data_IF_496741718879
#
_entry.id   IF_496741718879
#
_cell.length_a   1.000
_cell.length_b   1.000
_cell.length_c   1.000
_cell.angle_alpha   90.00
_cell.angle_beta   90.00
_cell.angle_gamma   90.00
#
_symmetry.space_group_name_H-M   'P 1'
#
loop_
_entity.id
_entity.type
_entity.pdbx_description
1 polymer ?
#
# COMPACT_ATOMS: atom_id res chain seq x y z
N UNK A 1 6.31 -22.45 9.57
CA UNK A 1 6.96 -22.46 10.84
C UNK A 1 7.32 -21.27 11.25
N UNK A 2 7.83 -20.09 10.54
CA UNK A 2 8.68 -18.93 11.11
C UNK A 2 7.27 -17.93 11.26
N UNK A 3 6.51 -17.98 10.72
CA UNK A 3 4.97 -16.94 11.27
C UNK A 3 4.66 -17.08 12.69
N UNK A 4 4.07 -18.88 13.11
CA UNK A 4 3.80 -19.03 14.90
C UNK A 4 5.22 -18.53 15.76
N UNK A 5 5.78 -18.65 15.05
CA UNK A 5 6.81 -18.28 16.44
C UNK A 5 7.11 -16.33 16.97
N UNK A 6 5.98 -15.42 16.25
CA UNK A 6 6.17 -14.49 16.24
C UNK A 6 4.90 -14.08 17.33
N UNK A 7 3.98 -15.11 17.47
CA UNK A 7 2.81 -15.14 18.46
C UNK A 7 3.03 -15.60 19.67
N UNK A 8 3.80 -15.95 19.89
CA UNK A 8 4.45 -16.78 21.20
C UNK A 8 5.23 -16.40 22.34
N UNK A 9 5.50 -14.71 21.95
CA UNK A 9 6.36 -13.50 23.02
C UNK A 9 5.48 -13.19 23.63
N UNK A 10 5.37 -13.53 25.01
CA UNK A 10 4.47 -12.94 26.08
C UNK A 10 4.84 -11.03 25.66
N UNK A 11 3.20 -10.73 26.46
CA UNK A 11 3.34 -9.50 26.85
C UNK A 11 4.51 -8.66 27.22
N UNK A 12 5.26 -8.00 26.24
CA UNK A 12 5.54 -6.88 25.99
C UNK A 12 6.28 -5.92 24.77
N UNK A 13 4.78 -6.36 23.80
CA UNK A 13 5.19 -5.60 22.36
C UNK A 13 4.26 -3.97 22.17
N UNK A 14 5.28 -3.05 22.78
CA UNK A 14 4.90 -1.85 22.92
C UNK A 14 5.68 -1.11 21.63
N UNK A 15 5.24 -1.05 20.48
CA UNK A 15 5.91 -0.52 19.38
C UNK A 15 7.23 -0.86 18.96
N UNK A 16 7.62 -1.44 17.47
CA UNK A 16 8.71 -1.15 17.40
C UNK A 16 9.18 -0.56 16.26
N UNK A 17 10.25 0.42 16.62
CA UNK A 17 10.69 1.25 14.87
C UNK A 17 11.41 0.61 13.80
N UNK A 18 11.44 0.93 12.71
CA UNK A 18 12.79 0.31 11.80
C UNK A 18 13.01 1.85 11.49
N UNK A 19 14.53 2.13 11.09
CA UNK A 19 15.19 2.80 10.78
C UNK A 19 15.37 2.87 9.05
N UNK A 20 15.65 4.26 8.46
CA UNK A 20 15.73 3.58 6.89
C UNK A 20 16.95 5.29 6.54
N UNK A 21 17.59 4.97 5.91
CA UNK A 21 18.67 5.67 5.47
C UNK A 21 17.15 7.48 5.06
N UNK A 22 16.69 7.11 4.46
CA UNK A 22 15.87 8.50 4.10
C UNK A 22 14.89 8.94 5.23
N UNK A 23 14.13 7.80 5.89
CA UNK A 23 13.41 7.96 7.07
C UNK A 23 13.86 7.59 8.51
N UNK A 24 14.58 8.40 9.29
CA UNK A 24 14.94 8.69 10.39
C UNK A 24 13.83 7.33 11.07
N UNK A 25 12.86 7.54 11.57
CA UNK A 25 12.42 6.28 12.32
C UNK A 25 10.92 6.03 11.26
N UNK A 26 10.37 4.94 11.80
CA UNK A 26 9.17 4.32 11.23
C UNK A 26 8.54 3.45 12.15
N UNK A 27 7.53 3.80 12.84
CA UNK A 27 6.88 2.96 13.82
C UNK A 27 6.14 1.47 13.24
N UNK A 28 6.39 0.41 13.81
CA UNK A 28 5.41 -0.75 12.78
C UNK A 28 4.62 -1.10 14.35
N UNK A 29 3.42 -0.76 13.58
CA UNK A 29 2.14 -1.22 14.10
C UNK A 29 2.47 -2.97 14.40
N UNK A 30 1.36 -3.64 14.75
CA UNK A 30 1.43 -5.34 15.21
C UNK A 30 1.18 -6.21 13.54
N UNK A 31 0.29 -5.67 12.86
CA UNK A 31 -0.10 -6.55 11.47
C UNK A 31 1.01 -5.38 10.63
N UNK A 32 1.35 -4.51 10.34
CA UNK A 32 2.72 -3.92 9.67
C UNK A 32 3.50 -4.87 9.97
N UNK A 33 4.25 -5.20 11.11
CA UNK A 33 4.86 -6.09 11.50
C UNK A 33 4.72 -7.00 10.91
N UNK A 34 3.93 -7.74 11.07
CA UNK A 34 3.39 -9.64 10.84
C UNK A 34 3.07 -9.47 9.04
N UNK A 35 2.68 -8.33 8.26
CA UNK A 35 2.62 -8.67 6.84
C UNK A 35 4.03 -8.11 6.48
N UNK A 36 4.88 -7.22 6.73
CA UNK A 36 6.31 -6.84 6.55
C UNK A 36 6.90 -8.02 6.69
N UNK A 37 6.94 -9.28 7.41
CA UNK A 37 7.58 -10.61 7.61
C UNK A 37 7.22 -11.48 6.77
N UNK A 38 5.96 -11.51 5.76
CA UNK A 38 5.72 -12.40 5.05
C UNK A 38 6.56 -12.73 3.60
N UNK A 39 6.53 -13.96 3.18
CA UNK A 39 7.62 -13.81 2.44
C UNK A 39 7.24 -13.21 0.89
N UNK A 40 6.44 -12.70 0.59
CA UNK A 40 6.02 -11.82 -0.67
C UNK A 40 6.60 -10.68 -0.34
N UNK A 41 6.32 -10.04 0.69
CA UNK A 41 7.33 -8.90 0.87
C UNK A 41 8.40 -8.99 1.71
N UNK A 42 9.01 -9.80 2.02
CA UNK A 42 10.62 -10.15 2.14
C UNK A 42 11.50 -10.13 1.03
N UNK A 43 10.13 -10.95 -0.04
CA UNK A 43 11.37 -10.98 -1.34
C UNK A 43 11.82 -9.67 -1.90
N UNK A 44 11.28 -8.49 -1.44
CA UNK A 44 11.57 -7.05 -2.01
C UNK A 44 13.33 -6.60 -1.93
N UNK A 45 13.67 -7.66 -0.78
CA UNK A 45 14.91 -6.84 -0.40
C UNK A 45 16.02 -7.90 -1.35
N UNK A 46 15.72 -8.33 -2.70
CA UNK A 46 16.29 -9.19 -3.53
C UNK A 46 15.86 -8.45 -5.06
N UNK A 47 15.23 -7.32 -4.88
CA UNK A 47 15.03 -6.39 -6.15
C UNK A 47 15.49 -4.73 -5.82
N UNK A 48 16.56 -4.91 -6.51
CA UNK A 48 16.96 -3.33 -6.80
C UNK A 48 15.78 -2.54 -7.19
N UNK A 49 16.03 -1.35 -6.53
CA UNK A 49 15.04 -0.17 -7.20
C UNK A 49 15.29 0.24 -8.56
N UNK A 50 16.17 0.17 -8.86
CA UNK A 50 16.85 0.77 -10.31
C UNK A 50 17.74 0.03 -11.29
N UNK A 51 16.94 -1.41 -11.17
CA UNK A 51 17.40 -2.63 -11.73
C UNK A 51 19.18 -2.41 -12.22
N UNK A 52 19.72 -2.21 -13.25
CA UNK A 52 20.92 -2.50 -13.63
C UNK A 52 21.79 -1.20 -13.71
N UNK A 53 20.77 -0.10 -12.76
CA UNK A 53 21.45 1.52 -13.07
C UNK A 53 23.10 1.09 -11.73
N UNK A 54 22.78 0.32 -10.78
CA UNK A 54 24.28 0.05 -10.02
C UNK A 54 25.21 -0.14 -11.04
N UNK A 55 25.50 -0.61 -11.89
CA UNK A 55 26.57 -0.63 -13.00
C UNK A 55 27.12 0.76 -13.22
N UNK A 56 26.20 1.72 -13.42
CA UNK A 56 26.59 2.79 -13.73
C UNK A 56 26.93 3.97 -12.49
N UNK A 57 26.23 4.37 -11.80
CA UNK A 57 26.33 4.62 -9.64
C UNK A 57 26.34 3.73 -8.90
N UNK A 58 27.45 3.27 -8.86
CA UNK A 58 28.19 1.77 -7.95
C UNK A 58 27.30 2.08 -6.53
N UNK A 59 26.55 3.32 -6.09
CA UNK A 59 26.03 3.27 -4.93
C UNK A 59 24.85 3.20 -4.93
N UNK A 60 24.01 3.29 -5.93
CA UNK A 60 22.55 2.65 -6.53
C UNK A 60 22.31 1.09 -6.09
N UNK A 61 22.45 0.81 -5.09
CA UNK A 61 21.89 -0.57 -4.57
C UNK A 61 21.03 -1.11 -3.65
N UNK A 62 19.97 0.20 -3.75
CA UNK A 62 18.78 0.11 -2.57
C UNK A 62 17.98 -0.73 -3.51
N UNK A 63 16.87 -1.24 -2.27
CA UNK A 63 16.05 -2.29 -3.16
C UNK A 63 14.29 -1.62 -3.26
N UNK A 64 13.76 -2.35 -3.57
CA UNK A 64 12.15 -2.21 -3.52
C UNK A 64 11.81 -1.95 -1.60
N UNK A 65 12.26 -2.69 -1.21
CA UNK A 65 11.69 -3.17 0.45
C UNK A 65 12.34 -2.10 1.70
N UNK A 66 12.97 -1.51 1.36
CA UNK A 66 13.07 0.05 2.27
C UNK A 66 12.03 1.24 1.58
N UNK A 67 12.49 1.26 0.54
CA UNK A 67 11.75 1.92 -0.31
C UNK A 67 9.93 2.07 -0.33
N UNK A 68 9.87 0.67 -0.04
CA UNK A 68 8.42 0.48 0.47
C UNK A 68 7.79 0.74 1.50
N UNK A 69 8.82 0.36 2.79
CA UNK A 69 8.44 0.71 4.10
C UNK A 69 8.54 2.43 4.50
N UNK A 70 9.80 3.00 3.49
CA UNK A 70 9.85 4.25 3.43
C UNK A 70 8.24 5.16 3.22
N UNK A 71 7.73 4.64 2.27
CA UNK A 71 6.71 4.87 1.30
C UNK A 71 5.18 4.54 2.54
N UNK A 72 5.66 3.60 3.20
CA UNK A 72 4.35 3.46 4.43
C UNK A 72 4.89 4.66 5.46
N UNK A 73 5.74 4.74 5.53
CA UNK A 73 6.11 5.80 6.82
C UNK A 73 5.68 7.01 6.27
N UNK A 74 5.60 7.19 5.00
CA UNK A 74 5.37 9.29 4.58
C UNK A 74 3.46 8.95 5.04
N UNK A 75 3.64 7.48 4.30
CA UNK A 75 1.94 7.59 4.33
C UNK A 75 1.12 7.69 5.75
N UNK A 76 1.82 7.36 6.98
CA UNK A 76 1.30 7.64 8.44
C UNK A 76 1.63 9.22 8.42
N UNK A 77 2.83 9.58 8.18
CA UNK A 77 2.86 10.87 8.92
C UNK A 77 1.88 11.96 7.96
N UNK A 78 1.54 11.64 6.90
CA UNK A 78 0.86 12.58 5.95
C UNK A 78 -0.42 12.32 6.56
N UNK A 79 -1.09 11.24 6.97
CA UNK A 79 -2.03 11.49 7.09
C UNK A 79 -2.63 11.68 8.76
N UNK A 80 -1.48 11.84 9.76
CA UNK A 80 -1.28 12.14 11.01
C UNK A 80 -1.35 13.88 11.10
N UNK A 81 -0.70 14.51 9.91
CA UNK A 81 -0.57 15.78 9.18
C UNK A 81 -1.99 16.33 9.31
N UNK A 82 -2.83 15.44 8.11
CA UNK A 82 -4.15 15.92 7.80
C UNK A 82 -5.66 16.12 9.16
N UNK A 83 -5.14 14.71 9.71
CA UNK A 83 -5.87 14.62 11.04
C UNK A 83 -5.98 15.51 11.81
N UNK A 84 -4.79 15.56 12.43
CA UNK A 84 -4.65 16.58 13.40
C UNK A 84 -4.70 17.90 12.96
N UNK A 85 -4.75 18.80 12.13
CA UNK A 85 -5.06 19.67 11.10
C UNK A 85 -6.61 19.95 10.99
N UNK A 86 -7.23 19.24 10.60
CA UNK A 86 -8.39 18.88 9.99
C UNK A 86 -9.26 17.69 10.56
N UNK A 87 -9.89 17.96 12.01
CA UNK A 87 -10.47 17.02 12.10
C UNK A 87 -11.83 16.50 12.14
N UNK A 88 -12.36 17.45 11.70
CA UNK A 88 -13.71 17.66 10.48
C UNK A 88 -13.65 16.33 9.36
N UNK A 89 -12.84 16.47 8.38
CA UNK A 89 -12.86 14.67 7.99
C UNK A 89 -12.56 13.35 8.94
N UNK A 90 -12.48 13.54 9.97
CA UNK A 90 -12.50 12.13 10.65
C UNK A 90 -11.82 11.18 10.21
N UNK A 91 -10.64 11.12 10.16
CA UNK A 91 -9.62 10.60 9.51
C UNK A 91 -9.41 9.02 10.87
N UNK A 92 -9.93 8.02 10.77
CA UNK A 92 -9.32 6.78 11.66
C UNK A 92 -8.29 6.32 12.30
N UNK A 93 -7.71 6.05 13.19
CA UNK A 93 -6.32 5.48 12.91
C UNK A 93 -6.58 3.65 12.10
N UNK A 94 -7.68 4.14 11.71
CA UNK A 94 -7.94 2.27 10.70
C UNK A 94 -7.75 2.77 9.09
N UNK A 95 -8.10 4.03 9.04
CA UNK A 95 -7.61 4.49 7.71
C UNK A 95 -6.27 4.62 8.11
N UNK A 96 -5.15 5.36 8.74
CA UNK A 96 -3.94 5.38 8.65
C UNK A 96 -3.21 3.87 8.63
N UNK A 97 -3.71 2.69 9.17
CA UNK A 97 -2.94 1.47 9.12
C UNK A 97 -3.37 1.16 8.02
N UNK A 98 -4.72 1.14 7.02
CA UNK A 98 -5.13 1.13 5.61
C UNK A 98 -3.81 1.54 4.51
N UNK A 99 -4.25 2.75 4.67
CA UNK A 99 -3.22 3.44 3.68
C UNK A 99 -1.60 3.28 3.59
N UNK A 100 -1.30 2.93 5.33
CA UNK A 100 -0.21 2.65 5.87
C UNK A 100 0.48 0.96 4.96
N UNK A 101 -0.47 0.65 4.97
CA UNK A 101 -0.17 -0.84 4.53
C UNK A 101 -0.17 -0.63 2.82
N UNK A 102 -1.13 0.17 2.06
CA UNK A 102 -1.17 0.46 1.22
C UNK A 102 0.24 0.56 -0.01
N UNK A 103 0.76 1.48 1.28
CA UNK A 103 2.13 2.54 1.19
C UNK A 103 3.46 1.09 0.69
N UNK A 104 2.96 0.12 1.99
CA UNK A 104 3.53 -1.01 2.23
C UNK A 104 3.66 -2.14 0.82
N UNK A 105 2.48 -2.12 0.36
CA UNK A 105 2.20 -3.30 -0.67
C UNK A 105 2.12 -2.88 -2.05
N UNK A 106 2.37 -1.61 -2.36
CA UNK A 106 2.26 -0.80 -3.56
C UNK A 106 3.28 -1.49 -4.46
N UNK A 107 4.56 -1.49 -4.08
CA UNK A 107 5.85 -2.60 -5.07
C UNK A 107 5.19 -4.17 -5.10
N UNK A 108 4.73 -5.03 -4.24
CA UNK A 108 4.46 -6.12 -4.56
C UNK A 108 4.07 -6.91 -5.96
N UNK A 109 3.98 -6.08 -6.76
CA UNK A 109 4.36 -6.87 -8.29
C UNK A 109 5.05 -6.69 -8.94
N UNK A 110 6.26 -6.00 -8.45
CA UNK A 110 7.50 -5.54 -8.88
C UNK A 110 8.18 -7.04 -9.96
N UNK A 111 8.50 -6.87 -10.89
CA UNK A 111 9.90 -8.18 -11.30
C UNK A 111 11.14 -8.10 -11.03
N UNK A 112 11.98 -9.34 -11.70
CA UNK A 112 13.27 -9.04 -11.58
C UNK A 112 13.48 -7.49 -12.23
N UNK A 113 14.70 -6.71 -12.01
CA UNK A 113 14.94 -5.72 -12.33
C UNK A 113 14.01 -4.50 -12.77
N UNK A 114 13.55 -4.46 -11.58
CA UNK A 114 11.60 -3.53 -11.25
C UNK A 114 11.30 -3.04 -12.80
N UNK A 115 11.47 -1.85 -13.58
CA UNK A 115 10.80 -1.32 -14.32
C UNK A 115 11.16 -2.21 -15.50
N UNK A 116 12.89 -2.66 -15.80
CA UNK A 116 12.90 -3.28 -16.78
C UNK A 116 11.95 -4.60 -17.39
N UNK A 117 11.85 -5.08 -15.95
CA UNK A 117 10.43 -6.43 -16.39
C UNK A 117 9.54 -6.00 -16.89
N UNK A 118 8.59 -5.00 -16.08
CA UNK A 118 7.36 -4.38 -17.05
C UNK A 118 7.37 -3.77 -18.16
N UNK A 119 8.42 -2.92 -18.39
CA UNK A 119 8.42 -2.51 -19.50
C UNK A 119 9.65 -3.12 -21.14
N UNK A 120 10.46 -3.13 -20.34
CA UNK A 120 11.37 -3.70 -21.87
C UNK A 120 11.48 -4.79 -22.47
N UNK A 121 11.79 -5.69 -21.01
CA UNK A 121 11.74 -7.47 -21.24
C UNK A 121 10.75 -7.76 -21.37
N UNK A 122 8.92 -7.50 -21.21
CA UNK A 122 7.97 -7.84 -21.54
C UNK A 122 7.66 -7.45 -22.72
N UNK A 123 7.87 -6.09 -23.44
CA UNK A 123 7.60 -5.89 -24.68
C UNK A 123 8.63 -6.72 -25.96
N UNK A 124 10.08 -7.25 -25.62
CA UNK A 124 10.07 -7.81 -26.44
C UNK A 124 10.03 -9.71 -25.89
N UNK A 125 9.81 -9.77 -25.24
CA UNK A 125 8.87 -11.23 -25.20
C UNK A 125 8.06 -11.71 -25.49
N UNK A 126 6.68 -10.26 -25.74
CA UNK A 126 5.51 -10.30 -26.43
C UNK A 126 5.88 -10.16 -28.07
N UNK A 127 7.27 -9.97 -28.37
CA UNK A 127 7.82 -9.94 -29.88
C UNK A 127 8.01 -11.05 -30.41
N UNK A 128 8.94 -11.61 -29.80
CA UNK A 128 9.48 -13.44 -29.63
C UNK A 128 7.98 -13.82 -30.08
N UNK A 129 7.83 -14.28 -28.62
CA UNK A 129 6.08 -14.88 -29.45
C UNK A 129 5.65 -15.34 -30.45
N UNK A 130 5.46 -13.80 -30.78
CA UNK A 130 4.75 -13.30 -32.56
C UNK A 130 5.54 -14.18 -33.13
N UNK A 131 6.59 -13.49 -33.07
CA UNK A 131 8.12 -13.86 -34.34
C UNK A 131 8.30 -15.83 -34.28
N UNK A 132 8.37 -16.26 -33.24
CA UNK A 132 8.88 -17.48 -33.02
C UNK A 132 10.29 -17.80 -32.69
N UNK A 133 11.16 -16.40 -32.39
CA UNK A 133 12.15 -16.07 -32.48
C UNK A 133 12.95 -15.25 -31.33
N UNK A 134 13.85 -14.97 -30.92
CA UNK A 134 14.71 -14.44 -29.82
C UNK A 134 16.08 -14.06 -30.42
N UNK A 135 16.32 -12.64 -30.57
CA UNK A 135 18.27 -12.79 -30.84
C UNK A 135 18.54 -13.50 -31.85
N UNK A 136 18.19 -13.63 -32.69
CA UNK A 136 17.97 -14.48 -33.89
C UNK A 136 18.10 -15.92 -33.54
N UNK A 137 17.84 -16.69 -32.27
CA UNK A 137 17.43 -18.19 -32.27
C UNK A 137 16.05 -18.60 -32.39
N UNK A 138 15.53 -20.11 -32.22
CA UNK A 138 14.50 -20.04 -32.23
C UNK A 138 13.57 -19.82 -30.95
N UNK A 139 12.77 -19.53 -30.79
CA UNK A 139 11.99 -19.28 -29.50
C UNK A 139 10.80 -20.12 -29.45
N UNK A 140 11.17 -21.04 -28.23
CA UNK A 140 10.42 -22.34 -27.69
C UNK A 140 9.63 -21.40 -26.50
N UNK A 141 8.59 -21.16 -26.93
CA UNK A 141 7.24 -20.85 -26.10
C UNK A 141 6.70 -21.73 -25.11
N UNK A 142 7.07 -22.86 -25.76
CA UNK A 142 6.14 -24.20 -24.91
C UNK A 142 6.90 -24.51 -23.42
N UNK A 143 7.64 -23.44 -23.49
CA UNK A 143 8.63 -23.32 -22.10
C UNK A 143 7.13 -22.59 -20.71
N UNK A 144 6.28 -21.57 -21.40
CA UNK A 144 5.75 -21.14 -20.71
C UNK A 144 3.99 -21.68 -20.31
N UNK A 145 4.04 -22.72 -21.48
CA UNK A 145 2.57 -23.62 -21.36
C UNK A 145 1.50 -23.65 -20.05
N UNK A 146 2.21 -24.05 -19.28
CA UNK A 146 2.19 -24.64 -18.18
C UNK A 146 2.05 -23.55 -17.13
N UNK A 147 2.24 -22.15 -17.49
CA UNK A 147 2.28 -20.70 -16.43
C UNK A 147 0.79 -20.21 -16.58
N UNK A 148 0.49 -19.25 -15.86
CA UNK A 148 -0.69 -18.30 -16.06
C UNK A 148 -0.29 -17.54 -17.39
N UNK A 149 -1.66 -17.38 -18.30
CA UNK A 149 -1.41 -16.27 -19.15
C UNK A 149 -1.18 -14.90 -18.12
N UNK A 150 -0.57 -13.96 -19.24
CA UNK A 150 -0.22 -12.59 -18.97
C UNK A 150 -1.38 -11.73 -19.21
N UNK A 151 -2.29 -11.20 -18.41
CA UNK A 151 -3.16 -10.09 -19.09
C UNK A 151 -2.44 -9.00 -19.90
N UNK A 152 -3.26 -8.87 -21.02
CA UNK A 152 -2.83 -7.41 -21.66
C UNK A 152 -2.98 -6.11 -21.06
N UNK A 153 -1.65 -5.38 -20.93
CA UNK A 153 -1.73 -4.16 -20.78
C UNK A 153 -1.17 -4.43 -19.29
N UNK A 154 -0.82 -5.61 -19.02
CA UNK A 154 -0.63 -5.88 -16.97
C UNK A 154 0.60 -4.57 -16.95
N UNK A 155 0.28 -4.38 -15.34
CA UNK A 155 1.30 -3.30 -15.53
C UNK A 155 2.03 -4.35 -13.41
N UNK A 156 3.03 -3.48 -13.04
CA UNK A 156 3.29 -3.85 -11.29
C UNK A 156 2.35 -3.90 -11.05
N UNK A 157 1.62 -3.12 -10.93
CA UNK A 157 -0.01 -2.75 -9.74
C UNK A 157 -0.79 -3.84 -9.37
N UNK A 158 -1.00 -4.47 -11.07
CA UNK A 158 -1.89 -5.75 -11.33
C UNK A 158 -1.46 -6.67 -10.60
N UNK A 159 0.10 -7.05 -10.54
CA UNK A 159 0.94 -8.02 -9.61
C UNK A 159 0.49 -7.54 -8.37
N UNK A 160 0.92 -6.82 -7.85
CA UNK A 160 0.64 -6.03 -6.42
C UNK A 160 -0.65 -6.52 -5.97
N UNK A 161 -1.53 -6.64 -6.58
CA UNK A 161 -2.79 -6.61 -6.16
C UNK A 161 -3.13 -8.55 -6.28
N UNK A 162 -2.18 -9.35 -7.33
CA UNK A 162 -2.29 -10.62 -6.96
C UNK A 162 -1.51 -11.18 -6.16
N UNK A 163 -0.04 -10.42 -6.00
CA UNK A 163 0.85 -11.11 -4.62
C UNK A 163 0.03 -10.50 -3.23
N UNK A 164 -0.76 -9.40 -3.34
CA UNK A 164 -1.34 -9.37 -2.22
C UNK A 164 -2.27 -10.64 -1.49
N UNK A 165 -2.97 -11.02 -2.45
CA UNK A 165 -4.31 -12.04 -2.48
C UNK A 165 -3.03 -13.50 -2.48
N UNK A 166 -2.54 -13.42 -2.71
CA UNK A 166 -1.52 -14.82 -2.59
C UNK A 166 -0.35 -14.77 -1.01
N UNK A 167 -0.16 -13.47 -0.40
CA UNK A 167 0.24 -13.40 0.72
C UNK A 167 -1.32 -13.39 1.34
N UNK A 168 -1.93 -13.00 1.52
CA UNK A 168 -3.56 -13.21 2.39
C UNK A 168 -3.93 -15.26 2.57
N UNK A 169 -3.42 -15.88 1.61
CA UNK A 169 -3.93 -16.87 1.18
C UNK A 169 -2.79 -18.27 1.39
N UNK A 170 -1.41 -17.32 1.53
CA UNK A 170 -0.39 -18.16 2.23
C UNK A 170 -0.77 -17.75 4.13
N UNK A 171 -1.22 -16.83 4.42
CA UNK A 171 -1.49 -16.77 6.06
C UNK A 171 -2.95 -17.30 6.39
N UNK A 172 -3.17 -18.22 5.50
CA UNK A 172 -4.66 -18.77 5.41
C UNK A 172 -6.03 -18.17 5.37
N UNK A 173 -5.94 -16.82 4.73
CA UNK A 173 -6.99 -15.86 4.53
C UNK A 173 -7.18 -15.42 3.15
N UNK A 174 -8.71 -14.91 3.28
CA UNK A 174 -9.31 -14.80 1.95
C UNK A 174 -10.16 -13.40 2.08
N UNK A 175 -10.15 -12.63 1.25
CA UNK A 175 -11.17 -11.46 1.28
C UNK A 175 -12.79 -12.28 1.29
N UNK A 176 -13.73 -11.92 1.98
CA UNK A 176 -14.82 -12.24 1.87
C UNK A 176 -15.77 -11.52 1.26
N UNK A 177 -16.03 -12.03 0.10
CA UNK A 177 -17.06 -10.64 -1.20
C UNK A 177 -18.28 -10.76 -0.56
N UNK A 178 -18.63 -12.27 -0.29
CA UNK A 178 -20.29 -12.41 0.75
C UNK A 178 -20.60 -11.67 1.82
N UNK A 179 -19.24 -11.19 2.89
CA UNK A 179 -19.71 -10.30 3.48
C UNK A 179 -18.32 -9.40 3.67
N UNK A 180 -18.16 -8.28 3.47
CA UNK A 180 -17.02 -7.38 3.41
C UNK A 180 -17.13 -6.44 4.83
N UNK A 181 -17.81 -6.32 5.59
CA UNK A 181 -17.89 -5.35 6.92
C UNK A 181 -17.91 -6.71 7.99
N UNK A 182 -17.15 -7.71 7.66
CA UNK A 182 -16.16 -8.47 8.55
C UNK A 182 -15.32 -9.19 8.72
N UNK A 183 -14.17 -9.84 9.55
CA UNK A 183 -12.69 -10.41 9.31
C UNK A 183 -12.70 -10.80 7.91
N UNK A 184 -11.61 -11.55 8.16
CA UNK A 184 -10.97 -11.90 6.47
C UNK A 184 -11.25 -13.65 6.94
N UNK A 185 -12.07 -14.04 5.39
CA UNK A 185 -12.58 -15.65 5.43
C UNK A 185 -10.73 -16.02 5.38
N UNK A 186 -11.69 -17.01 6.99
CA UNK A 186 -10.52 -18.71 7.14
C UNK A 186 -10.46 -19.55 6.06
N UNK A 187 -9.74 -19.32 5.23
CA UNK A 187 -9.42 -20.71 4.53
C UNK A 187 -8.83 -21.69 4.44
N UNK A 188 -8.17 -22.02 5.44
CA UNK A 188 -6.49 -22.60 5.64
C UNK A 188 -5.91 -22.78 7.08
N UNK A 189 -5.12 -23.51 7.61
CA UNK A 189 -4.75 -23.49 8.52
C UNK A 189 -3.34 -22.52 8.42
N UNK A 190 -3.50 -21.40 9.37
CA UNK A 190 -2.63 -20.00 9.00
C UNK A 190 -2.64 -19.36 10.45
N UNK A 191 -3.10 -18.17 10.14
CA UNK A 191 -3.03 -16.98 10.98
C UNK A 191 -4.30 -16.60 11.83
N UNK A 192 -5.10 -17.00 12.44
CA UNK A 192 -6.36 -16.83 12.84
C UNK A 192 -6.96 -15.32 12.13
N UNK A 193 -8.00 -15.49 11.30
CA UNK A 193 -8.34 -14.25 11.06
C UNK A 193 -8.94 -13.07 11.93
N UNK A 194 -9.16 -13.80 13.19
CA UNK A 194 -9.45 -12.75 14.16
C UNK A 194 -8.40 -12.16 14.86
N UNK A 195 -7.47 -13.00 14.93
CA UNK A 195 -5.90 -12.41 15.95
C UNK A 195 -5.22 -11.46 14.14
N UNK A 196 -5.44 -11.44 13.28
CA UNK A 196 -4.73 -10.71 12.15
C UNK A 196 -5.35 -9.81 11.78
N UNK A 197 -6.64 -9.26 12.17
CA UNK A 197 -7.62 -8.13 12.00
C UNK A 197 -6.81 -7.29 13.21
N UNK A 198 -6.38 -7.72 13.96
CA UNK A 198 -5.96 -6.99 15.39
C UNK A 198 -5.15 -5.38 15.03
N UNK A 199 -5.29 -4.43 14.98
CA UNK A 199 -3.99 -3.77 14.24
C UNK A 199 -3.52 -2.88 15.68
N UNK A 200 -4.33 -2.99 16.53
CA UNK A 200 -4.13 -2.00 18.29
C UNK A 200 -4.69 -2.78 18.92
N UNK A 201 -3.66 -3.83 19.44
CA UNK A 201 -3.81 -4.55 20.88
C UNK A 201 -3.61 -3.88 22.03
N UNK A 202 -3.52 -2.73 22.41
CA UNK A 202 -3.42 -1.97 23.42
C UNK A 202 -5.08 -1.96 23.76
N UNK A 203 -6.01 -1.73 22.81
CA UNK A 203 -7.26 -1.64 22.57
C UNK A 203 -7.95 -2.76 22.56
N UNK A 204 -7.45 -3.92 22.90
CA UNK A 204 -8.25 -4.74 23.30
C UNK A 204 -8.82 -5.34 25.06
N UNK A 205 -9.81 -5.68 24.75
CA UNK A 205 -10.65 -5.80 25.96
C UNK A 205 -10.12 -6.49 26.73
N UNK A 206 -9.74 -6.52 28.17
CA UNK A 206 -8.93 -7.35 29.06
C UNK A 206 -9.54 -8.98 28.92
N UNK A 207 -9.52 -9.64 28.55
CA UNK A 207 -9.25 -10.99 28.24
C UNK A 207 -9.06 -11.27 29.66
N UNK A 208 -10.31 -12.03 30.51
CA UNK A 208 -10.03 -12.45 31.58
C UNK A 208 -9.80 -14.43 30.92
N UNK A 209 -8.61 -14.57 30.94
CA UNK A 209 -7.79 -15.81 30.70
C UNK A 209 -8.45 -16.65 31.92
N UNK A 210 -9.79 -17.26 31.80
CA UNK A 210 -9.72 -18.31 32.91
C UNK A 210 -8.70 -19.10 33.03
N UNK A 211 -7.98 -19.47 33.47
CA UNK A 211 -7.22 -20.68 33.70
C UNK A 211 -7.86 -21.61 34.09
N UNK A 212 -8.31 -22.76 33.68
CA UNK A 212 -8.40 -23.73 34.14
C UNK A 212 -7.32 -24.21 34.96
N UNK A 213 -7.36 -23.90 35.82
CA UNK A 213 -6.49 -24.43 37.42
C UNK A 213 -7.78 -24.86 37.70
N UNK A 214 -7.72 -26.73 37.30
CA UNK A 214 -7.97 -27.33 38.49
C UNK A 214 -7.71 -27.35 39.47
N UNK A 215 -8.08 -27.56 40.58
CA UNK A 215 -8.22 -27.66 42.35
C UNK A 215 -8.15 -26.42 42.58
N UNK A 216 -9.30 -25.45 43.32
CA UNK A 216 -9.84 -25.97 44.96
C UNK A 216 -10.79 -25.37 45.04
N UNK A 217 -11.44 -26.24 45.79
CA UNK A 217 -13.18 -25.69 46.68
C UNK A 217 -12.28 -24.23 47.46
N UNK A 218 -13.49 -22.80 47.06
CA UNK A 218 -13.96 -22.21 48.43
C UNK A 218 -14.76 -21.64 47.97
N UNK A 219 -16.33 -21.40 48.24
CA UNK A 219 -17.05 -20.00 47.85
C UNK A 219 -16.59 -18.82 48.39
N UNK A 220 -17.17 -17.55 48.02
CA UNK A 220 -17.92 -16.62 48.26
C UNK A 220 -18.40 -15.88 47.20
N UNK A 221 -19.87 -15.59 47.96
CA UNK A 221 -21.30 -15.20 47.31
C UNK A 221 -20.73 -13.54 46.35
N UNK A 222 -21.62 -13.69 45.38
CA UNK A 222 -22.87 -12.64 44.82
C UNK A 222 -21.31 -11.52 44.61
N UNK A 223 -21.59 -10.28 42.85
CA UNK A 223 -22.44 -9.49 42.91
C UNK A 223 -22.30 -9.15 41.23
N UNK A 224 -23.58 -8.68 40.79
CA UNK A 224 -24.04 -8.25 39.64
C UNK A 224 -23.81 -8.72 38.00
N UNK A 225 -24.58 -9.71 37.40
CA UNK A 225 -24.75 -9.36 35.97
C UNK A 225 -23.97 -8.52 35.06
N UNK A 226 -22.92 -9.80 34.32
CA UNK A 226 -23.11 -8.57 32.94
C UNK A 226 -22.12 -10.08 32.14
N UNK A 227 -22.87 -11.13 32.45
CA UNK A 227 -22.57 -12.04 31.48
C UNK A 227 -22.82 -11.73 30.13
N UNK A 228 -22.64 -11.03 28.96
CA UNK A 228 -22.40 -10.33 27.59
C UNK A 228 -21.29 -11.68 27.34
N UNK A 229 -21.50 -12.78 27.23
CA UNK A 229 -20.94 -13.76 26.52
C UNK A 229 -20.18 -13.13 25.26
N UNK A 230 -19.12 -12.89 25.68
CA UNK A 230 -18.23 -12.75 24.44
C UNK A 230 -18.19 -13.49 23.17
N UNK A 231 -18.62 -12.99 22.60
CA UNK A 231 -18.84 -14.06 20.86
C UNK A 231 -17.82 -14.56 20.00
N UNK A 232 -16.77 -14.03 20.54
CA UNK A 232 -14.97 -13.68 19.88
C UNK A 232 -15.27 -12.80 19.11
N UNK A 233 -16.26 -12.16 18.63
CA UNK A 233 -15.99 -11.16 17.78
C UNK A 233 -15.36 -9.72 18.20
N UNK A 234 -14.10 -9.13 17.62
CA UNK A 234 -13.39 -7.89 17.94
C UNK A 234 -14.58 -6.90 17.47
N UNK A 235 -14.77 -5.66 18.00
CA UNK A 235 -15.50 -4.82 17.54
C UNK A 235 -14.92 -4.31 15.94
N UNK A 236 -15.52 -3.84 14.94
CA UNK A 236 -14.99 -3.71 13.42
C UNK A 236 -13.95 -2.52 13.65
N UNK A 237 -13.52 -1.95 14.21
CA UNK A 237 -13.10 -0.50 14.25
C UNK A 237 -11.73 -0.87 15.38
N UNK A 238 -11.67 -2.36 15.87
CA UNK A 238 -10.30 -2.64 16.53
C UNK A 238 -9.84 -4.03 15.25
N UNK A 239 -10.45 -4.70 14.34
CA UNK A 239 -9.79 -5.07 13.05
C UNK A 239 -10.53 -4.71 11.64
N UNK A 240 -8.89 -4.99 10.98
CA UNK A 240 -9.00 -5.16 9.49
C UNK A 240 -9.93 -5.84 8.88
N UNK A 241 -11.10 -5.42 8.17
CA UNK A 241 -12.43 -6.37 7.48
C UNK A 241 -11.87 -6.42 6.02
N UNK A 242 -12.71 -7.29 5.30
CA UNK A 242 -12.58 -7.67 3.93
C UNK A 242 -12.35 -6.38 3.06
N UNK A 243 -13.56 -5.23 3.38
CA UNK A 243 -13.77 -3.96 2.85
C UNK A 243 -12.29 -3.79 3.05
N UNK A 244 -11.47 -3.53 4.41
CA UNK A 244 -10.03 -2.49 4.54
C UNK A 244 -9.24 -3.07 3.29
N UNK A 245 -9.40 -4.71 3.50
CA UNK A 245 -8.24 -5.09 2.04
C UNK A 245 -8.46 -4.90 0.91
N UNK A 246 -9.97 -4.29 0.43
CA UNK A 246 -10.51 -3.93 -0.46
C UNK A 246 -10.03 -3.06 -1.16
N UNK A 247 -10.38 -1.19 0.38
CA UNK A 247 -9.48 -0.64 0.59
C UNK A 247 -7.88 -0.07 0.23
N UNK A 248 -6.90 -1.22 0.81
CA UNK A 248 -5.66 -1.18 0.78
C UNK A 248 -5.63 -1.49 -0.68
N UNK A 249 -6.41 -2.68 -1.11
CA UNK A 249 -5.98 -2.63 -3.20
C UNK A 249 -6.11 -1.27 -3.71
N UNK A 250 -7.20 -0.80 -3.62
CA UNK A 250 -7.66 -0.12 -4.05
C UNK A 250 -6.51 0.98 -4.43
N UNK A 251 -6.25 1.48 -2.87
CA UNK A 251 -5.22 2.64 -3.06
C UNK A 251 -4.01 2.17 -3.87
N UNK A 252 -3.40 0.85 -3.54
CA UNK A 252 -2.49 0.62 -4.39
C UNK A 252 -2.32 1.04 -6.02
N UNK A 253 -3.58 0.46 -6.89
CA UNK A 253 -3.82 0.84 -7.95
C UNK A 253 -4.46 2.27 -8.22
N UNK A 254 -4.49 2.82 -6.87
CA UNK A 254 -5.72 4.29 -7.03
C UNK A 254 -6.74 4.89 -7.78
N UNK A 255 -7.76 4.00 -8.09
CA UNK A 255 -8.74 3.28 -9.03
C UNK A 255 -9.74 2.13 -8.59
N UNK A 256 -10.79 2.27 -8.63
CA UNK A 256 -11.48 1.09 -7.89
C UNK A 256 -11.38 -0.19 -8.84
N UNK A 257 -11.35 -1.27 -7.55
CA UNK A 257 -10.85 -2.83 -8.28
C UNK A 257 -11.66 -2.96 -9.95
N UNK A 258 -10.61 -3.74 -10.72
CA UNK A 258 -10.88 -4.42 -12.14
C UNK A 258 -11.56 -5.54 -11.65
N UNK A 259 -12.58 -6.00 -12.33
CA UNK A 259 -13.05 -7.18 -12.49
C UNK A 259 -12.21 -8.07 -12.68
N UNK A 260 -12.37 -8.87 -11.86
CA UNK A 260 -11.54 -10.42 -11.87
C UNK A 260 -10.74 -10.52 -13.32
N UNK A 261 -9.66 -10.75 -13.66
CA UNK A 261 -8.72 -11.24 -14.52
C UNK A 261 -8.58 -9.92 -15.67
N UNK A 262 -8.88 -8.77 -15.12
CA UNK A 262 -8.68 -7.58 -15.73
C UNK A 262 -7.54 -6.47 -15.40
N UNK A 263 -6.98 -5.93 -16.36
CA UNK A 263 -5.89 -5.19 -15.57
C UNK A 263 -6.62 -3.78 -15.40
N UNK A 264 -6.04 -3.09 -14.45
CA UNK A 264 -6.93 -1.46 -14.22
C UNK A 264 -6.34 -0.51 -15.20
N UNK A 265 -5.06 -0.99 -15.70
CA UNK A 265 -4.69 0.36 -17.06
C UNK A 265 -5.83 -0.07 -18.53
N UNK A 266 -5.97 0.89 -18.41
CA UNK A 266 -7.15 1.02 -20.17
C UNK A 266 -8.19 -0.03 -19.78
N UNK A 267 -8.89 0.50 -18.29
CA UNK A 267 -10.49 0.28 -17.82
C UNK A 267 -11.06 1.01 -17.41
N UNK A 268 -11.37 1.68 -18.09
CA UNK A 268 -12.41 3.37 -18.14
C UNK A 268 -13.90 2.81 -16.63
N UNK A 269 -13.30 2.11 -15.87
CA UNK A 269 -14.16 0.92 -15.02
C UNK A 269 -14.86 2.67 -14.54
N UNK A 270 -15.84 2.67 -14.90
CA UNK A 270 -16.95 3.66 -14.02
C UNK A 270 -17.46 3.01 -12.51
N UNK A 271 -16.69 2.42 -12.31
CA UNK A 271 -16.95 1.88 -10.70
C UNK A 271 -16.93 2.54 -9.83
N UNK A 272 -17.45 2.66 -8.70
CA UNK A 272 -17.18 3.36 -7.12
C UNK A 272 -16.51 2.24 -6.00
N UNK A 273 -15.40 2.84 -5.68
CA UNK A 273 -14.69 2.74 -4.71
C UNK A 273 -15.83 1.94 -3.50
N UNK A 274 -14.99 0.61 -3.52
CA UNK A 274 -15.58 -0.60 -2.14
C UNK A 274 -15.46 0.10 -0.84
N UNK A 275 -13.81 -0.23 -1.07
CA UNK A 275 -13.32 0.27 0.28
C UNK A 275 -13.84 1.09 1.33
N UNK A 276 -13.91 2.83 0.66
CA UNK A 276 -14.21 3.82 0.96
C UNK A 276 -14.87 4.40 0.03
N UNK A 277 -16.41 4.31 -0.09
CA UNK A 277 -17.45 4.66 -0.92
C UNK A 277 -18.07 6.39 -0.89
N UNK A 278 -17.73 6.77 0.48
CA UNK A 278 -17.94 8.07 1.02
C UNK A 278 -16.93 8.80 0.34
N UNK A 279 -17.47 10.22 -0.55
CA UNK A 279 -16.29 11.47 -1.09
C UNK A 279 -15.94 12.09 0.21
N UNK A 280 -16.32 11.77 1.28
CA UNK A 280 -15.59 12.62 2.07
C UNK A 280 -14.11 12.02 2.77
N UNK A 281 -14.35 10.69 2.32
CA UNK A 281 -12.47 10.00 2.44
C UNK A 281 -12.28 9.58 1.51
N UNK A 282 -12.50 10.25 -0.05
CA UNK A 282 -11.87 10.03 -1.32
C UNK A 282 -10.72 10.51 -1.32
N UNK A 283 -10.37 11.75 -0.41
CA UNK A 283 -8.64 11.98 -0.48
C UNK A 283 -7.75 10.87 -0.29
N UNK A 284 -8.06 9.96 0.54
CA UNK A 284 -7.25 8.63 0.76
C UNK A 284 -6.80 7.64 -0.08
N UNK A 285 -7.18 8.17 -1.40
CA UNK A 285 -6.74 7.06 -2.52
C UNK A 285 -5.53 7.68 -3.13
N UNK A 286 -5.38 9.03 -2.91
CA UNK A 286 -4.41 9.84 -3.37
C UNK A 286 -3.16 10.07 -2.82
N UNK A 287 -3.15 9.06 -1.75
CA UNK A 287 -2.00 9.52 -0.65
C UNK A 287 -1.10 8.66 -1.10
N UNK A 288 -0.79 7.15 -1.43
CA UNK A 288 -0.01 6.07 -2.36
C UNK A 288 0.11 6.78 -3.41
N UNK A 289 -0.87 6.85 -4.46
CA UNK A 289 -0.94 7.15 -5.73
C UNK A 289 -1.54 8.36 -5.87
N UNK A 290 -0.85 9.60 -6.51
CA UNK A 290 -1.91 10.40 -6.26
C UNK A 290 -2.82 10.92 -7.95
N UNK A 291 -4.10 10.49 -8.21
CA UNK A 291 -4.55 10.88 -9.31
C UNK A 291 -4.38 11.93 -10.16
N UNK A 292 -4.51 13.10 -9.64
CA UNK A 292 -4.91 14.35 -9.67
C UNK A 292 -3.69 15.17 -10.26
N UNK A 293 -2.73 15.44 -9.30
CA UNK A 293 -1.43 15.89 -9.16
C UNK A 293 0.09 14.99 -9.70
N UNK A 294 -0.18 14.00 -9.24
CA UNK A 294 1.34 12.83 -9.12
C UNK A 294 2.16 13.27 -8.19
N UNK A 295 1.21 14.34 -7.08
CA UNK A 295 2.40 14.29 -5.77
C UNK A 295 1.99 13.37 -4.93
N UNK A 296 2.23 12.33 -4.77
CA UNK A 296 1.91 11.10 -3.49
C UNK A 296 3.69 10.53 -3.04
N UNK A 297 2.95 10.24 -1.57
CA UNK A 297 4.47 9.67 -0.48
C UNK A 297 5.65 8.53 -1.34
N UNK A 298 4.63 7.73 -2.72
CA UNK A 298 5.57 6.82 -3.04
C UNK A 298 6.83 7.68 -4.10
N UNK A 299 6.42 8.89 -4.93
CA UNK A 299 7.29 9.73 -5.53
C UNK A 299 8.22 10.82 -4.41
N UNK A 300 8.04 11.12 -3.08
CA UNK A 300 8.76 11.60 -2.18
C UNK A 300 9.65 10.74 -1.54
N UNK A 301 9.32 9.69 -1.58
CA UNK A 301 10.70 8.44 -0.69
C UNK A 301 11.22 7.95 -2.20
N UNK A 302 10.72 7.62 -3.52
CA UNK A 302 11.51 7.42 -4.19
C UNK A 302 12.62 8.32 -4.76
N UNK A 303 12.33 9.88 -5.17
CA UNK A 303 13.30 11.17 -5.46
C UNK A 303 14.41 11.14 -4.65
N UNK A 304 13.79 10.98 -2.80
CA UNK A 304 15.02 11.30 -2.14
C UNK A 304 15.69 10.28 -2.10
N UNK A 305 15.73 8.92 -2.19
CA UNK A 305 16.15 7.72 -2.17
C UNK A 305 17.02 7.70 -2.99
N UNK A 306 16.35 7.64 -4.53
CA UNK A 306 17.47 7.60 -5.63
C UNK A 306 18.48 8.58 -5.61
N UNK A 307 18.30 9.73 -5.41
CA UNK A 307 19.09 10.72 -4.68
C UNK A 307 20.18 10.57 -4.16
N UNK A 308 19.82 10.28 -3.23
CA UNK A 308 21.10 9.96 -1.98
C UNK A 308 21.80 8.78 -2.34
N UNK A 309 21.18 7.95 -2.79
CA UNK A 309 22.11 6.26 -3.25
C UNK A 309 22.65 6.76 -4.85
N UNK A 310 21.99 7.15 -5.98
CA UNK A 310 22.79 7.42 -6.96
C UNK A 310 23.89 8.34 -6.68
N UNK A 311 23.65 9.92 -6.05
CA UNK A 311 24.65 11.16 -6.22
C UNK A 311 25.25 11.43 -4.90
N UNK A 312 24.88 10.42 -3.31
CA UNK A 312 24.76 11.18 -2.10
C UNK A 312 24.35 12.57 -1.96
N UNK A 313 23.55 13.01 -2.20
CA UNK A 313 23.10 14.49 -1.51
C UNK A 313 21.71 14.34 -1.38
N UNK A 314 20.62 15.00 -0.46
CA UNK A 314 19.33 15.08 -0.21
C UNK A 314 18.63 15.20 -0.40
N UNK A 315 18.44 15.73 -1.76
CA UNK A 315 17.32 15.70 -3.03
C UNK A 315 16.41 16.54 -2.54
N UNK A 316 15.53 16.16 -3.04
CA UNK A 316 14.09 16.43 -2.01
C UNK A 316 13.89 15.76 -0.64
N UNK A 317 14.65 15.27 0.04
CA UNK A 317 14.43 14.84 1.56
C UNK A 317 14.10 16.52 2.54
N UNK A 318 15.08 17.59 1.99
CA UNK A 318 14.81 18.51 2.98
C UNK A 318 13.60 19.27 2.70
N UNK A 319 12.51 18.78 1.96
CA UNK A 319 11.22 19.74 1.62
C UNK A 319 10.29 18.79 1.89
N UNK A 320 10.26 17.39 1.79
CA UNK A 320 9.38 16.17 2.52
C UNK A 320 8.77 16.77 3.40
N UNK A 321 9.40 16.94 4.72
CA UNK A 321 8.80 17.54 6.30
C UNK A 321 7.76 18.98 5.73
N UNK A 322 8.26 19.50 5.02
CA UNK A 322 7.57 20.47 4.50
C UNK A 322 6.15 19.99 4.07
N UNK A 323 6.37 19.28 3.02
CA UNK A 323 4.74 19.33 2.48
C UNK A 323 4.20 18.32 3.15
N UNK A 324 4.40 17.17 3.94
CA UNK A 324 3.91 17.25 4.46
C UNK A 324 3.13 17.76 5.90
N UNK A 325 3.91 18.75 6.29
CA UNK A 325 3.04 19.26 7.21
C UNK A 325 2.22 20.23 6.66
N UNK A 326 2.13 20.84 5.71
CA UNK A 326 1.56 21.89 5.28
C UNK A 326 0.62 21.72 4.22
N UNK A 327 0.61 20.17 3.82
CA UNK A 327 -0.61 19.42 3.55
C UNK A 327 -2.26 19.96 3.87
N UNK A 328 -2.86 19.87 3.02
CA UNK A 328 -4.62 19.87 3.62
C UNK A 328 -5.46 19.15 2.89
N UNK A 329 -6.34 18.79 3.16
CA UNK A 329 -7.91 18.49 1.91
C UNK A 329 -8.80 19.43 1.89
N UNK A 330 -9.35 19.70 0.90
CA UNK A 330 -9.78 20.81 0.32
C UNK A 330 -10.60 20.13 -1.20
N UNK A 331 -11.84 20.73 -1.20
CA UNK A 331 -12.79 20.29 -2.53
C UNK A 331 -12.05 21.22 -3.70
N UNK A 332 -11.83 20.24 -4.78
CA UNK A 332 -11.55 20.53 -6.30
C UNK A 332 -12.40 19.97 -6.80
N UNK A 333 -12.00 20.62 -7.97
CA UNK A 333 -12.39 19.63 -9.65
C UNK A 333 -11.81 19.09 -10.19
N UNK A 334 -11.58 17.80 -10.53
CA UNK A 334 -10.63 16.97 -11.78
C UNK A 334 -11.12 16.96 -12.87
N UNK A 335 -10.20 17.42 -13.61
CA UNK A 335 -10.11 17.42 -14.88
C UNK A 335 -10.81 16.37 -15.96
N UNK A 336 -11.32 15.06 -14.87
CA UNK A 336 -11.09 13.77 -15.75
C UNK A 336 -12.32 13.98 -16.58
N UNK A 337 -12.99 14.69 -16.65
CA UNK A 337 -14.01 15.07 -17.95
C UNK A 337 -13.45 14.89 -19.26
N UNK A 338 -13.39 14.59 -20.13
CA UNK A 338 -13.16 14.17 -21.60
C UNK A 338 -14.29 14.49 -21.92
N UNK A 339 -15.13 15.51 -21.81
CA UNK A 339 -16.78 15.57 -22.34
C UNK A 339 -16.58 17.16 -22.72
N UNK A 340 -15.97 17.25 -23.78
CA UNK A 340 -16.58 18.64 -24.70
C UNK A 340 -18.10 19.02 -24.85
N UNK A 341 -18.77 18.73 -24.20
CA UNK A 341 -20.41 18.76 -23.90
C UNK A 341 -20.73 18.21 -22.41
N UNK A 342 -20.71 19.32 -21.30
CA UNK A 342 -21.66 18.86 -20.55
C UNK A 342 -22.03 20.33 -20.39
N UNK A 343 -23.64 20.68 -20.88
CA UNK A 343 -24.13 22.08 -20.40
C UNK A 343 -23.90 22.44 -19.10
N UNK A 344 -23.32 23.35 -18.46
CA UNK A 344 -23.64 24.38 -17.37
C UNK A 344 -25.32 23.79 -16.99
N UNK A 345 -25.09 22.84 -16.05
CA UNK A 345 -26.89 22.66 -15.14
C UNK A 345 -25.96 22.96 -13.97
N UNK A 346 -27.11 23.86 -13.09
CA UNK A 346 -26.50 24.80 -11.79
C UNK A 346 -26.43 23.35 -10.99
N UNK A 347 -26.91 22.31 -10.99
CA UNK A 347 -26.54 21.22 -9.84
C UNK A 347 -25.14 20.92 -9.88
N UNK A 348 -24.26 21.67 -10.44
CA UNK A 348 -22.72 20.95 -10.31
C UNK A 348 -21.83 20.69 -8.96
N UNK A 349 -22.60 19.90 -7.67
CA UNK A 349 -21.75 19.82 -6.64
C UNK A 349 -21.58 18.11 -6.89
N UNK A 350 -21.59 17.37 -7.78
CA UNK A 350 -21.32 16.48 -8.22
C UNK A 350 -19.84 16.04 -9.06
N UNK A 351 -19.36 17.48 -9.15
CA UNK A 351 -18.06 16.97 -10.39
C UNK A 351 -16.66 17.24 -9.57
N UNK A 352 -17.05 18.11 -8.21
CA UNK A 352 -16.11 18.00 -7.15
C UNK A 352 -15.62 16.87 -6.55
N UNK A 353 -14.84 16.90 -6.11
CA UNK A 353 -13.72 15.68 -4.90
C UNK A 353 -12.90 16.27 -3.71
N UNK A 354 -12.93 15.69 -2.49
CA UNK A 354 -12.20 16.16 -1.81
C UNK A 354 -10.68 15.81 -2.22
N UNK A 355 -9.39 16.70 -2.35
CA UNK A 355 -8.62 16.25 -2.89
C UNK A 355 -7.20 17.03 -1.61
N UNK A 356 -5.88 16.13 -1.73
CA UNK A 356 -4.77 17.00 -1.18
C UNK A 356 -4.47 18.09 -1.49
N UNK A 357 -4.57 19.16 -1.06
CA UNK A 357 -4.25 20.30 -1.51
C UNK A 357 -3.02 21.01 -1.00
N UNK A 358 -2.39 22.24 -1.07
CA UNK A 358 -1.06 22.86 -0.64
C UNK A 358 -1.76 24.46 -0.52
N UNK A 359 -1.02 25.32 0.37
CA UNK A 359 -0.84 26.48 0.30
C UNK A 359 -0.29 27.23 -0.99
N UNK A 360 -0.88 27.89 -1.33
CA UNK A 360 0.27 29.40 -2.43
C UNK A 360 1.32 29.30 -1.91
N UNK A 361 1.72 29.65 -0.68
CA UNK A 361 3.00 29.50 -0.16
C UNK A 361 3.94 28.71 -0.30
N UNK A 362 3.45 26.97 -0.61
CA UNK A 362 4.29 26.42 -1.13
C UNK A 362 4.54 25.91 -2.65
N UNK A 363 3.91 27.00 -3.29
CA UNK A 363 4.51 27.14 -4.50
C UNK A 363 5.73 26.60 -5.24
N UNK A 364 6.45 27.42 -4.41
CA UNK A 364 8.39 26.94 -4.95
C UNK A 364 8.70 25.66 -3.99
N UNK A 365 8.40 25.26 -3.31
CA UNK A 365 8.32 23.40 -2.52
C UNK A 365 8.28 22.78 -3.92
N UNK A 366 6.52 22.89 -4.30
CA UNK A 366 6.00 21.78 -5.21
C UNK A 366 6.52 22.20 -6.52
N UNK A 367 7.23 23.24 -6.83
CA UNK A 367 8.28 23.42 -8.56
C UNK A 367 9.34 22.55 -8.52
N UNK A 368 10.00 22.87 -7.03
CA UNK A 368 11.29 22.16 -6.50
C UNK A 368 11.30 20.76 -6.80
N UNK A 369 9.65 20.09 -6.13
CA UNK A 369 9.87 18.53 -6.44
C UNK A 369 10.00 18.37 -7.67
N UNK A 370 8.76 19.30 -8.84
CA UNK A 370 8.52 18.54 -10.27
C UNK A 370 9.74 18.58 -10.89
N UNK A 371 11.08 19.87 -10.65
CA UNK A 371 12.22 19.90 -11.31
C UNK A 371 12.78 19.27 -10.62
N UNK A 372 13.17 18.39 -9.74
CA UNK A 372 14.03 16.87 -9.33
C UNK A 372 13.48 16.17 -10.02
N UNK A 373 11.92 15.71 -10.31
CA UNK A 373 11.67 14.58 -10.71
C UNK A 373 11.98 14.77 -12.16
N UNK A 374 12.09 15.39 -13.07
CA UNK A 374 12.59 16.34 -14.03
C UNK A 374 14.09 15.55 -14.60
N UNK A 375 14.58 16.10 -13.49
CA UNK A 375 16.16 15.97 -13.74
C UNK A 375 16.54 14.71 -13.62
N UNK A 376 15.93 13.75 -12.45
CA UNK A 376 16.34 12.21 -12.06
C UNK A 376 15.97 11.54 -13.21
N UNK A 377 14.89 11.70 -13.79
CA UNK A 377 14.04 11.30 -15.43
C UNK A 377 15.63 11.41 -16.17
N UNK A 378 15.63 12.76 -16.67
CA UNK A 378 17.20 12.89 -17.29
C UNK A 378 18.13 12.37 -17.25
N UNK A 379 19.00 12.63 -16.01
CA UNK A 379 19.77 12.19 -15.70
C UNK A 379 20.22 10.71 -14.53
N UNK A 380 19.39 9.93 -14.07
CA UNK A 380 19.64 8.53 -13.78
C UNK A 380 18.48 7.97 -14.56
N UNK A 381 17.32 8.13 -14.31
CA UNK A 381 16.49 6.88 -15.27
C UNK A 381 16.03 6.45 -16.90
N UNK A 382 16.81 7.55 -17.32
CA UNK A 382 17.05 7.65 -18.67
C UNK A 382 18.19 7.69 -19.31
N UNK A 383 19.40 7.46 -18.33
CA UNK A 383 21.07 7.37 -18.34
C UNK A 383 21.51 6.39 -19.41
N UNK A 384 22.06 6.98 -20.59
CA UNK A 384 22.28 5.87 -22.14
C UNK A 384 22.84 4.55 -21.60
N UNK A 385 23.36 4.39 -20.39
CA UNK A 385 24.18 3.16 -20.04
C UNK A 385 23.76 2.53 -19.44
N UNK A 386 22.63 2.33 -18.42
CA UNK A 386 21.58 1.93 -17.64
C UNK A 386 20.23 1.29 -18.30
#
# INVERSE_FOLDING_TARGET
MYVLGLMAAGADATSSSCFTDVHRSIKLCPITKLVMSTPQVQRLKGLKQLGTTDQTYMCATHTRFEHSIGVAGLAEQLLEEIRERQPKLNVTDKDIVCVKLAGLLHDLGHGPYSHVYDGSFRNQLSKAERKGSWLGVDFDSTIYDNLPEVKKNWQHEDASLEMIDCMLSGLGLAIDESNLDKPLKQIGHGVDALAFGIWDRSKEPERHIAYDTDDDESMSEADDNDDELYTGVLPPELVLTSRDWIFIKECVVASPLPPKGVSHKGNNARGQFVGRPGRLKEFLYDVVSNRHSGLDVDKMDYLARDTLHAFGVNGIADIIPKLLEKACVAWGRSNDSDSETSIETEDDHSSMHLMICYPDTMTHNILTFFERRYKEHQRLYTHPKT
#
